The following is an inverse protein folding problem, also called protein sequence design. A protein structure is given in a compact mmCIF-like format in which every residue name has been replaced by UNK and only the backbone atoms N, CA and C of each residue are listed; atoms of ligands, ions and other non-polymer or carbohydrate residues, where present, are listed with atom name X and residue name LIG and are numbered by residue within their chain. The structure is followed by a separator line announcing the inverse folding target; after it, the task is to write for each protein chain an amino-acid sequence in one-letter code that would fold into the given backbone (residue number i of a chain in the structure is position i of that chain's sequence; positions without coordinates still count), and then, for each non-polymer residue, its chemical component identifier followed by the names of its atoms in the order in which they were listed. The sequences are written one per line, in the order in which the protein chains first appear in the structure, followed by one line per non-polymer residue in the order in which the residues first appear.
data_IF_655975856146
#
_entry.id   IF_655975856146
#
_cell.length_a   1.000
_cell.length_b   1.000
_cell.length_c   1.000
_cell.angle_alpha   90.00
_cell.angle_beta   90.00
_cell.angle_gamma   90.00
#
_symmetry.space_group_name_H-M   'P 1'
#
loop_
_entity.id
_entity.type
_entity.pdbx_description
1 polymer ?
#
# COMPACT_ATOMS: atom_id res chain seq x y z
N UNK A 1 -43.47 2.92 -3.42
CA UNK A 1 -43.96 1.23 -3.99
C UNK A 1 -43.19 0.59 -3.15
N UNK A 2 -43.57 -0.41 -2.00
CA UNK A 2 -42.30 -1.54 -1.31
C UNK A 2 -42.49 -2.35 -1.69
N UNK A 3 -43.50 -3.59 -2.04
CA UNK A 3 -43.34 -4.38 -3.57
C UNK A 3 -42.38 -4.28 -4.56
N UNK A 4 -42.28 -3.45 -4.99
CA UNK A 4 -41.11 -3.27 -6.10
C UNK A 4 -39.90 -2.78 -5.56
N UNK A 5 -39.93 -2.52 -4.36
CA UNK A 5 -38.14 -2.35 -3.91
C UNK A 5 -37.67 -4.45 -3.26
N UNK A 6 -38.59 -4.25 -2.64
CA UNK A 6 -38.87 -5.77 -2.20
C UNK A 6 -38.48 -6.93 -3.46
N UNK A 7 -39.27 -7.00 -4.55
CA UNK A 7 -38.81 -7.78 -6.02
C UNK A 7 -37.44 -7.40 -6.23
N UNK A 8 -37.48 -6.25 -6.33
CA UNK A 8 -35.34 -5.69 -6.56
C UNK A 8 -34.52 -6.30 -5.93
N UNK A 9 -34.71 -6.21 -4.69
CA UNK A 9 -33.69 -6.66 -3.53
C UNK A 9 -34.11 -8.35 -4.01
N UNK A 10 -34.67 -8.93 -4.30
CA UNK A 10 -35.05 -10.69 -3.94
C UNK A 10 -34.29 -11.06 -5.50
N UNK A 11 -34.51 -10.34 -6.50
CA UNK A 11 -34.00 -10.19 -7.82
C UNK A 11 -32.01 -10.33 -7.86
N UNK A 12 -31.90 -8.83 -7.14
CA UNK A 12 -30.37 -8.53 -7.12
C UNK A 12 -29.66 -9.30 -6.25
N UNK A 13 -30.11 -10.09 -5.06
CA UNK A 13 -29.35 -11.58 -4.05
C UNK A 13 -29.77 -12.41 -5.22
N UNK A 14 -30.82 -12.87 -5.89
CA UNK A 14 -30.37 -13.92 -6.80
C UNK A 14 -29.40 -14.10 -7.34
N UNK A 15 -29.53 -12.71 -8.66
CA UNK A 15 -28.25 -12.52 -9.28
C UNK A 15 -26.93 -13.25 -8.57
N UNK A 16 -26.88 -12.68 -7.23
CA UNK A 16 -25.88 -12.56 -6.58
C UNK A 16 -24.95 -14.12 -6.15
N UNK A 17 -26.17 -14.98 -6.11
CA UNK A 17 -26.22 -15.95 -5.58
C UNK A 17 -26.14 -17.09 -7.05
N UNK A 18 -26.95 -16.54 -8.00
CA UNK A 18 -25.97 -17.01 -9.10
C UNK A 18 -24.69 -16.92 -9.35
N UNK A 19 -24.17 -15.54 -9.40
CA UNK A 19 -23.01 -15.05 -9.71
C UNK A 19 -22.33 -16.18 -8.88
N UNK A 20 -22.68 -16.30 -7.38
CA UNK A 20 -21.60 -17.31 -7.01
C UNK A 20 -21.52 -18.67 -6.48
N UNK A 21 -21.84 -19.31 -8.02
CA UNK A 21 -21.95 -20.71 -8.25
C UNK A 21 -20.78 -20.94 -9.32
N UNK A 22 -20.12 -21.56 -9.51
CA UNK A 22 -18.84 -22.23 -9.90
C UNK A 22 -18.95 -21.91 -12.04
N UNK A 23 -20.43 -21.88 -11.86
CA UNK A 23 -20.72 -22.41 -13.20
C UNK A 23 -20.99 -21.11 -14.15
N UNK A 24 -21.37 -20.16 -13.03
CA UNK A 24 -20.92 -19.12 -14.02
C UNK A 24 -20.09 -17.48 -13.62
N UNK A 25 -19.17 -18.32 -12.48
CA UNK A 25 -17.80 -17.65 -12.43
C UNK A 25 -17.00 -17.64 -13.75
N UNK A 26 -16.88 -19.13 -13.89
CA UNK A 26 -16.19 -19.56 -14.85
C UNK A 26 -16.17 -18.45 -16.70
N UNK A 27 -17.52 -19.23 -16.68
CA UNK A 27 -18.62 -18.03 -17.98
C UNK A 27 -18.42 -16.75 -18.18
N UNK A 28 -18.10 -15.95 -17.21
CA UNK A 28 -18.12 -14.65 -16.79
C UNK A 28 -16.57 -14.32 -17.14
N UNK A 29 -15.27 -15.07 -16.43
CA UNK A 29 -14.14 -14.98 -17.17
C UNK A 29 -13.71 -15.20 -18.37
N UNK A 30 -14.43 -16.48 -19.43
CA UNK A 30 -14.27 -16.51 -20.85
C UNK A 30 -14.87 -15.40 -21.19
N UNK A 31 -15.85 -14.24 -20.63
CA UNK A 31 -16.46 -13.69 -21.37
C UNK A 31 -15.33 -12.67 -21.20
N UNK A 32 -14.46 -12.26 -20.39
CA UNK A 32 -13.72 -11.26 -20.16
C UNK A 32 -12.57 -11.92 -20.58
N UNK A 33 -11.89 -12.63 -21.52
CA UNK A 33 -11.32 -13.08 -22.38
C UNK A 33 -11.38 -12.32 -23.73
N UNK A 34 -12.72 -12.35 -24.04
CA UNK A 34 -13.33 -12.06 -25.33
C UNK A 34 -12.89 -10.90 -25.86
N UNK A 35 -12.51 -9.86 -24.41
CA UNK A 35 -12.52 -8.37 -24.21
C UNK A 35 -11.48 -8.21 -24.98
N UNK A 36 -10.04 -9.01 -24.70
CA UNK A 36 -8.79 -9.01 -25.09
C UNK A 36 -8.59 -9.08 -26.60
N UNK A 37 -9.69 -9.91 -27.19
CA UNK A 37 -9.65 -10.42 -28.54
C UNK A 37 -10.19 -8.53 -29.39
N UNK A 38 -10.74 -7.90 -28.78
CA UNK A 38 -11.41 -6.48 -29.20
C UNK A 38 -9.89 -5.63 -29.20
N UNK A 39 -8.82 -5.84 -28.42
CA UNK A 39 -7.64 -5.06 -28.13
C UNK A 39 -6.65 -5.13 -29.35
N UNK A 40 -5.75 -4.13 -29.27
CA UNK A 40 -4.74 -4.58 -30.39
C UNK A 40 -3.19 -5.43 -30.08
N UNK A 41 -3.35 -5.93 -31.20
CA UNK A 41 -1.92 -7.16 -31.45
C UNK A 41 -1.01 -6.91 -29.79
N UNK A 42 -0.31 -6.05 -30.34
CA UNK A 42 0.97 -5.80 -29.05
C UNK A 42 0.07 -6.46 -27.37
N UNK A 43 -1.05 -6.12 -27.37
CA UNK A 43 -1.40 -5.86 -25.67
C UNK A 43 -2.48 -7.42 -25.06
N UNK A 44 -3.05 -8.03 -26.37
CA UNK A 44 -3.34 -9.13 -25.96
C UNK A 44 -3.14 -10.25 -25.64
N UNK A 45 -2.01 -10.65 -25.36
CA UNK A 45 -1.06 -11.86 -24.46
C UNK A 45 -1.50 -11.03 -23.18
N UNK A 46 -0.83 -9.79 -22.82
CA UNK A 46 -0.97 -9.23 -21.43
C UNK A 46 -2.20 -9.33 -20.39
N UNK A 47 -3.16 -8.87 -21.65
CA UNK A 47 -4.55 -9.14 -21.32
C UNK A 47 -5.06 -10.17 -21.28
N UNK A 48 -4.82 -11.47 -21.59
CA UNK A 48 -5.08 -12.73 -21.52
C UNK A 48 -4.70 -13.23 -19.92
N UNK A 49 -3.30 -12.89 -19.81
CA UNK A 49 -2.14 -13.16 -18.46
C UNK A 49 -3.22 -12.54 -17.06
N UNK A 50 -3.70 -11.16 -17.77
CA UNK A 50 -4.56 -10.25 -16.66
C UNK A 50 -5.75 -11.35 -16.27
N UNK A 51 -6.50 -11.36 -17.16
CA UNK A 51 -7.63 -12.17 -17.33
C UNK A 51 -7.60 -13.25 -16.67
N UNK A 52 -6.67 -14.44 -16.52
CA UNK A 52 -5.97 -15.77 -16.08
C UNK A 52 -5.75 -15.34 -14.53
N UNK A 53 -4.98 -14.56 -14.60
CA UNK A 53 -4.57 -13.93 -13.25
C UNK A 53 -5.69 -13.44 -12.24
N UNK A 54 -6.26 -12.90 -12.68
CA UNK A 54 -7.02 -11.47 -11.86
C UNK A 54 -8.69 -11.42 -11.72
N UNK A 55 -9.29 -12.25 -13.48
CA UNK A 55 -10.47 -12.39 -13.61
C UNK A 55 -11.43 -12.74 -12.55
N UNK A 56 -11.48 -13.45 -12.08
CA UNK A 56 -11.83 -14.17 -10.63
C UNK A 56 -11.63 -13.22 -9.94
N UNK A 57 -11.06 -12.82 -9.24
CA UNK A 57 -10.76 -11.74 -8.60
C UNK A 57 -11.20 -10.50 -8.50
N UNK A 58 -11.51 -10.39 -9.97
CA UNK A 58 -12.08 -8.74 -10.65
C UNK A 58 -13.80 -9.33 -9.78
N UNK A 59 -14.20 -10.08 -10.39
CA UNK A 59 -15.30 -10.79 -10.50
C UNK A 59 -15.55 -10.54 -9.04
N UNK A 60 -15.44 -11.64 -8.26
CA UNK A 60 -15.47 -11.29 -6.49
C UNK A 60 -15.32 -10.04 -6.25
N UNK A 61 -14.82 -9.35 -6.74
CA UNK A 61 -15.01 -7.49 -6.19
C UNK A 61 -16.08 -7.51 -6.63
N UNK A 62 -16.75 -7.21 -8.00
CA UNK A 62 -17.72 -6.79 -8.61
C UNK A 62 -19.00 -7.33 -8.08
N UNK A 63 -18.79 -8.22 -7.46
CA UNK A 63 -20.32 -9.18 -6.62
C UNK A 63 -20.40 -8.32 -5.21
N UNK A 64 -18.90 -8.26 -4.68
CA UNK A 64 -19.07 -7.75 -3.18
C UNK A 64 -19.75 -6.51 -3.03
N UNK A 65 -18.99 -5.89 -3.71
CA UNK A 65 -19.42 -4.21 -4.05
C UNK A 65 -21.08 -4.26 -3.99
N UNK A 66 -21.51 -5.36 -4.71
CA UNK A 66 -23.68 -5.36 -4.75
C UNK A 66 -23.71 -4.79 -3.14
N UNK A 67 -24.31 -3.82 -2.86
CA UNK A 67 -25.37 -3.73 -2.14
C UNK A 67 -26.96 -4.09 -2.50
N UNK A 68 -27.72 -4.73 -2.09
CA UNK A 68 -28.59 -4.79 -3.16
C UNK A 68 -29.84 -3.60 -2.79
N UNK A 69 -29.55 -3.05 -1.55
CA UNK A 69 -30.40 -1.71 -1.06
C UNK A 69 -29.98 -0.98 -1.72
N UNK A 70 -28.30 -0.45 -2.09
CA UNK A 70 -27.79 0.44 -3.04
C UNK A 70 -28.64 0.26 -4.56
N UNK A 71 -28.18 -0.61 -5.18
CA UNK A 71 -28.71 -0.75 -6.43
C UNK A 71 -30.25 -0.64 -6.60
N UNK A 72 -30.98 -0.85 -5.61
CA UNK A 72 -32.12 -0.81 -6.25
C UNK A 72 -32.76 0.39 -5.28
N UNK A 73 -32.10 1.11 -4.90
CA UNK A 73 -32.00 2.69 -4.59
C UNK A 73 -31.61 3.30 -5.90
N UNK A 74 -30.27 2.82 -6.61
CA UNK A 74 -30.01 3.53 -7.72
C UNK A 74 -31.16 3.24 -8.97
N UNK A 75 -31.44 2.18 -9.20
CA UNK A 75 -32.76 1.68 -9.86
C UNK A 75 -34.08 2.43 -9.76
N UNK A 76 -34.03 3.43 -8.66
CA UNK A 76 -34.90 3.57 -8.09
C UNK A 76 -36.12 2.81 -7.99
N UNK A 77 -36.10 1.64 -7.44
CA UNK A 77 -36.77 0.63 -7.13
C UNK A 77 -37.42 0.34 -6.07
N UNK A 78 -36.38 1.25 -4.42
CA UNK A 78 -36.43 1.27 -3.60
C UNK A 78 -36.95 3.11 -3.14
N UNK A 79 -37.03 3.77 -2.28
CA UNK A 79 -37.61 4.82 -1.39
C UNK A 79 -36.08 5.09 -1.13
N UNK A 80 -35.71 6.07 -1.27
CA UNK A 80 -34.54 6.89 -0.89
C UNK A 80 -35.03 6.94 0.50
N UNK A 81 -34.59 6.62 2.14
CA UNK A 81 -34.63 6.88 2.96
C UNK A 81 -33.93 6.02 3.97
N UNK A 82 -33.32 7.41 4.58
CA UNK A 82 -32.98 7.17 5.96
C UNK A 82 -31.79 6.00 6.83
N UNK A 83 -30.68 6.34 6.01
CA UNK A 83 -29.11 6.10 6.24
C UNK A 83 -28.30 7.54 6.39
N UNK A 84 -28.34 8.17 7.10
CA UNK A 84 -27.61 9.53 7.34
C UNK A 84 -25.70 9.36 7.08
N UNK A 85 -25.99 9.24 5.87
CA UNK A 85 -24.73 9.17 4.99
C UNK A 85 -24.79 10.33 4.21
N UNK A 86 -24.11 11.64 4.83
CA UNK A 86 -24.22 13.20 4.17
C UNK A 86 -23.22 12.73 2.65
N UNK A 87 -23.92 13.72 1.84
CA UNK A 87 -23.16 13.47 0.31
C UNK A 87 -21.23 13.57 0.55
N UNK A 88 -20.76 13.74 1.78
CA UNK A 88 -19.54 12.97 1.78
C UNK A 88 -19.78 11.69 2.38
N UNK A 89 -20.12 11.00 2.98
CA UNK A 89 -19.61 10.08 3.20
C UNK A 89 -19.43 8.64 2.33
N UNK A 90 -20.53 8.93 1.37
CA UNK A 90 -20.12 7.90 0.16
C UNK A 90 -19.73 7.71 -0.83
N UNK A 91 -18.78 9.75 -0.90
CA UNK A 91 -17.62 9.61 -1.61
C UNK A 91 -16.54 9.35 -0.56
N UNK A 92 -16.35 9.19 0.54
CA UNK A 92 -15.49 8.82 1.30
C UNK A 92 -15.17 6.93 1.49
N UNK A 93 -16.67 6.56 1.27
CA UNK A 93 -16.31 5.39 1.07
C UNK A 93 -16.16 4.80 -0.12
N UNK A 94 -16.50 5.31 -1.36
CA UNK A 94 -16.02 4.86 -2.83
C UNK A 94 -14.24 5.30 -2.91
N UNK A 95 -13.71 5.92 -2.16
CA UNK A 95 -12.15 6.64 -1.52
C UNK A 95 -11.55 5.82 -0.62
N UNK A 96 -12.22 5.31 -0.24
CA UNK A 96 -11.90 3.91 0.78
C UNK A 96 -11.81 2.66 -0.12
N UNK A 97 -12.55 2.23 -1.03
CA UNK A 97 -13.22 1.46 -1.83
C UNK A 97 -11.56 1.54 -2.51
N UNK A 98 -11.08 2.84 -3.00
CA UNK A 98 -10.15 2.94 -4.38
C UNK A 98 -9.18 2.65 -3.30
N UNK A 99 -8.46 3.23 -1.98
CA UNK A 99 -7.64 3.20 -1.61
C UNK A 99 -7.14 1.59 -1.08
N UNK A 100 -8.17 0.98 -0.49
CA UNK A 100 -8.32 -0.53 -0.41
C UNK A 100 -8.21 -1.03 -1.57
N UNK A 101 -8.47 -0.87 -2.76
CA UNK A 101 -8.84 -1.39 -4.00
C UNK A 101 -6.96 -0.91 -4.44
N UNK A 102 -5.96 0.10 -4.04
CA UNK A 102 -4.44 0.02 -4.51
C UNK A 102 -3.96 -0.56 -3.40
N UNK A 103 -4.36 -0.74 -2.08
CA UNK A 103 -3.66 -1.71 -1.41
C UNK A 103 -3.50 -2.89 -1.48
N UNK A 104 -4.40 -3.89 -2.06
CA UNK A 104 -4.91 -5.09 -2.58
C UNK A 104 -3.89 -5.33 -4.10
N UNK A 105 -4.07 -4.03 -4.89
CA UNK A 105 -3.11 -4.35 -6.15
C UNK A 105 -1.94 -4.22 -5.99
N UNK A 106 -1.37 -3.84 -4.63
CA UNK A 106 0.14 -3.60 -4.26
C UNK A 106 0.59 -4.76 -3.85
N UNK A 107 -0.30 -5.11 -2.88
CA UNK A 107 0.19 -6.42 -2.15
C UNK A 107 0.01 -7.69 -2.98
N UNK A 108 -0.63 -7.45 -4.35
CA UNK A 108 -0.83 -8.76 -5.13
C UNK A 108 0.66 -8.59 -5.81
N UNK A 109 1.03 -7.46 -6.57
CA UNK A 109 2.27 -7.09 -7.05
C UNK A 109 3.66 -7.45 -6.42
N UNK A 110 3.61 -6.93 -5.17
CA UNK A 110 4.90 -7.44 -3.91
C UNK A 110 4.71 -8.79 -3.91
N UNK A 111 3.65 -9.40 -3.85
CA UNK A 111 4.01 -10.85 -3.26
C UNK A 111 3.87 -11.76 -4.28
N UNK A 112 3.95 -10.65 -5.75
CA UNK A 112 3.99 -12.02 -7.09
C UNK A 112 5.86 -11.83 -7.33
N UNK A 113 6.25 -10.27 -6.99
CA UNK A 113 7.89 -10.38 -7.16
C UNK A 113 8.80 -11.11 -6.27
N UNK A 114 8.10 -11.04 -4.94
CA UNK A 114 8.58 -11.92 -3.93
C UNK A 114 8.72 -13.16 -4.08
N UNK A 115 7.75 -13.92 -4.89
CA UNK A 115 7.68 -15.50 -5.32
C UNK A 115 8.82 -15.57 -5.85
N UNK A 116 8.73 -14.96 -7.35
CA UNK A 116 9.44 -14.64 -8.50
C UNK A 116 11.12 -14.55 -8.02
N UNK A 117 11.40 -13.79 -7.32
CA UNK A 117 12.58 -13.85 -6.55
C UNK A 117 12.72 -14.66 -5.40
N UNK A 118 11.97 -15.29 -5.01
CA UNK A 118 12.29 -16.91 -4.18
C UNK A 118 12.86 -17.97 -5.22
N UNK A 119 12.53 -17.80 -6.46
CA UNK A 119 13.35 -18.71 -7.11
C UNK A 119 14.63 -18.68 -7.30
N UNK A 120 15.11 -19.92 -7.37
CA UNK A 120 16.86 -20.30 -7.40
C UNK A 120 17.64 -19.86 -9.21
N UNK A 121 16.32 -19.62 -9.92
CA UNK A 121 16.67 -18.90 -11.31
C UNK A 121 17.20 -17.70 -11.23
N UNK A 122 16.22 -16.84 -10.41
CA UNK A 122 16.02 -15.20 -10.74
C UNK A 122 17.66 -14.90 -9.36
N UNK A 123 17.37 -15.96 -8.27
CA UNK A 123 19.11 -15.64 -7.94
C UNK A 123 20.24 -15.91 -7.97
N UNK A 124 20.21 -16.85 -9.35
CA UNK A 124 21.30 -17.06 -10.00
C UNK A 124 21.97 -16.47 -10.97
N UNK A 125 20.56 -15.28 -11.82
CA UNK A 125 21.00 -14.49 -12.84
C UNK A 125 21.65 -13.20 -11.49
N UNK A 126 20.76 -13.23 -10.68
CA UNK A 126 21.27 -11.63 -9.45
C UNK A 126 22.52 -11.95 -9.63
N UNK A 127 23.57 -13.41 -8.97
CA UNK A 127 24.76 -13.48 -8.94
C UNK A 127 25.48 -13.22 -10.21
N UNK A 128 25.10 -13.91 -11.47
CA UNK A 128 25.44 -13.62 -12.65
C UNK A 128 25.83 -11.87 -12.90
N UNK A 129 24.56 -11.10 -12.32
CA UNK A 129 25.38 -9.66 -13.00
C UNK A 129 26.14 -9.10 -11.72
N UNK A 130 25.82 -9.52 -10.49
CA UNK A 130 27.03 -9.24 -9.80
C UNK A 130 28.86 -9.92 -9.86
N UNK A 131 28.98 -10.88 -10.53
CA UNK A 131 30.41 -11.17 -10.95
C UNK A 131 30.82 -10.52 -12.25
N UNK A 132 29.42 -10.08 -13.31
CA UNK A 132 29.79 -9.38 -14.37
C UNK A 132 30.18 -7.69 -13.95
N UNK A 133 30.08 -7.47 -12.34
CA UNK A 133 30.17 -5.60 -12.16
C UNK A 133 31.81 -6.16 -11.73
N UNK A 134 32.05 -7.32 -11.19
CA UNK A 134 33.42 -7.44 -10.86
C UNK A 134 34.35 -7.57 -11.90
N UNK A 135 33.74 -8.37 -13.14
CA UNK A 135 35.06 -8.28 -14.47
C UNK A 135 34.94 -6.44 -14.65
N UNK A 136 34.67 -5.08 -14.44
CA UNK A 136 34.33 -4.17 -14.53
C UNK A 136 36.36 -3.74 -13.47
N UNK A 137 36.23 -4.18 -13.04
CA UNK A 137 37.40 -4.19 -11.83
C UNK A 137 38.55 -4.16 -12.43
N UNK A 138 39.68 -3.46 -12.40
CA UNK A 138 41.14 -3.60 -13.56
C UNK A 138 41.83 -4.76 -12.38
N UNK A 139 42.53 -6.20 -12.56
CA UNK A 139 43.17 -6.83 -11.77
C UNK A 139 43.91 -5.86 -10.31
N UNK A 140 44.71 -6.38 -9.11
CA UNK A 140 44.07 -7.42 -8.75
C UNK A 140 42.65 -7.39 -7.94
N UNK A 141 41.49 -6.50 -8.40
CA UNK A 141 40.42 -6.13 -7.44
C UNK A 141 39.35 -6.75 -8.06
N UNK A 142 39.61 -7.55 -9.03
CA UNK A 142 38.82 -8.77 -9.46
C UNK A 142 38.19 -9.74 -9.02
N UNK A 143 39.58 -10.65 -8.43
CA UNK A 143 39.17 -11.76 -7.48
C UNK A 143 38.57 -11.51 -5.98
N UNK A 144 39.38 -10.33 -5.41
CA UNK A 144 38.77 -9.80 -4.41
C UNK A 144 36.91 -9.79 -4.01
N UNK A 145 37.17 -9.18 -5.45
CA UNK A 145 35.13 -8.39 -5.71
C UNK A 145 34.08 -9.56 -5.54
N UNK A 146 34.91 -11.02 -6.63
CA UNK A 146 34.36 -12.20 -6.58
C UNK A 146 33.95 -13.03 -5.11
N UNK A 147 35.32 -12.94 -4.76
CA UNK A 147 35.29 -13.33 -3.25
C UNK A 147 34.16 -12.63 -2.26
N UNK A 148 34.24 -11.33 -2.14
CA UNK A 148 33.09 -10.64 -1.70
C UNK A 148 31.82 -11.04 -2.16
N UNK A 149 31.40 -10.85 -3.13
CA UNK A 149 30.02 -11.36 -3.93
C UNK A 149 29.36 -12.99 -3.55
N UNK A 150 30.55 -13.75 -3.65
CA UNK A 150 30.15 -15.29 -3.04
C UNK A 150 30.32 -15.03 -1.23
N UNK A 151 30.38 -14.53 -0.84
CA UNK A 151 30.92 -14.26 0.58
C UNK A 151 29.36 -13.83 1.10
N UNK A 152 28.71 -12.75 0.66
CA UNK A 152 28.08 -11.68 1.08
C UNK A 152 26.38 -11.66 0.25
N UNK A 153 26.28 -12.07 -1.23
CA UNK A 153 25.39 -12.29 -2.06
C UNK A 153 24.39 -12.79 -1.15
N UNK A 154 24.58 -14.40 -0.70
CA UNK A 154 23.11 -15.24 -0.28
C UNK A 154 23.17 -14.72 1.46
N UNK A 155 23.72 -13.82 1.84
CA UNK A 155 22.92 -13.09 3.56
C UNK A 155 22.42 -11.83 2.96
N UNK A 156 23.05 -10.89 1.42
CA UNK A 156 22.09 -10.20 1.11
C UNK A 156 20.51 -9.95 0.62
N UNK A 157 20.86 -11.27 -0.30
CA UNK A 157 19.74 -11.78 -1.28
C UNK A 157 18.53 -12.29 0.00
N UNK A 158 18.76 -12.89 0.57
CA UNK A 158 17.75 -13.26 2.42
C UNK A 158 17.71 -11.93 3.04
N UNK A 159 18.21 -11.03 3.26
CA UNK A 159 17.93 -9.52 3.80
C UNK A 159 16.98 -9.06 2.82
N UNK A 160 17.24 -8.69 1.51
CA UNK A 160 16.38 -8.26 0.43
C UNK A 160 14.65 -8.81 0.33
N UNK A 161 14.51 -10.08 0.80
CA UNK A 161 13.42 -11.07 0.17
C UNK A 161 12.52 -10.52 1.97
N UNK A 162 13.32 -10.38 2.91
CA UNK A 162 12.91 -10.16 4.51
C UNK A 162 12.25 -9.10 4.51
N UNK A 163 13.10 -8.00 3.10
CA UNK A 163 12.09 -6.83 3.41
C UNK A 163 11.45 -6.24 1.83
N UNK A 164 10.86 -7.57 1.44
CA UNK A 164 9.94 -7.32 0.79
C UNK A 164 8.32 -8.41 0.80
N UNK A 165 8.16 -7.87 2.00
CA UNK A 165 7.16 -8.67 3.18
C UNK A 165 5.80 -7.60 2.13
N UNK A 166 5.05 -7.88 1.23
CA UNK A 166 3.67 -7.08 0.70
C UNK A 166 3.31 -6.01 1.65
N UNK A 167 2.82 -6.50 3.31
CA UNK A 167 2.49 -5.65 3.95
C UNK A 167 3.54 -4.19 4.48
N UNK A 168 4.61 -4.69 5.06
CA UNK A 168 5.63 -3.97 4.69
C UNK A 168 5.36 -2.79 4.04
N UNK A 169 5.97 -3.45 2.56
CA UNK A 169 6.44 -2.25 1.12
C UNK A 169 5.41 -1.38 0.57
N UNK A 170 4.20 -2.18 1.17
CA UNK A 170 2.83 -1.48 0.38
C UNK A 170 2.20 -0.26 1.31
N UNK A 171 2.46 -0.73 2.89
CA UNK A 171 2.45 0.55 3.84
C UNK A 171 3.32 1.25 3.22
N UNK A 172 4.56 1.35 3.31
CA UNK A 172 5.38 2.22 2.71
C UNK A 172 5.52 3.25 1.21
N UNK A 173 4.79 2.43 0.68
CA UNK A 173 4.46 3.35 -0.97
C UNK A 173 2.97 3.71 -0.42
N UNK A 174 2.42 3.70 0.65
CA UNK A 174 0.95 4.53 1.39
C UNK A 174 0.35 3.62 0.42
N UNK A 175 0.55 2.48 -0.18
CA UNK A 175 -0.34 2.04 -0.77
C UNK A 175 -2.02 0.98 -0.09
N UNK A 176 -1.25 0.83 1.72
CA UNK A 176 -1.86 0.59 2.53
C UNK A 176 -2.05 1.40 3.34
N UNK A 177 -3.51 1.54 4.06
CA UNK A 177 -3.55 2.20 5.47
C UNK A 177 -2.16 1.47 6.29
N UNK A 178 -1.79 1.95 6.85
CA UNK A 178 -0.86 1.33 7.72
C UNK A 178 -1.94 0.87 9.47
N UNK A 179 -1.65 0.05 10.18
CA UNK A 179 -2.03 -0.02 11.41
C UNK A 179 -2.12 1.06 11.97
N UNK A 180 -2.53 1.71 12.61
CA UNK A 180 -1.99 2.99 14.05
C UNK A 180 -0.99 2.81 14.42
N UNK A 181 0.34 2.06 13.87
CA UNK A 181 1.61 3.14 14.20
C UNK A 181 1.05 4.64 14.09
N UNK A 182 0.55 5.00 15.92
CA UNK A 182 0.90 6.72 16.00
C UNK A 182 2.15 6.77 15.09
N UNK A 183 1.75 7.67 14.06
CA UNK A 183 2.78 9.02 13.67
C UNK A 183 3.48 8.92 14.44
N UNK A 184 4.65 8.71 14.33
CA UNK A 184 6.40 9.26 15.38
C UNK A 184 6.50 10.58 14.72
N UNK A 185 5.34 11.15 14.13
CA UNK A 185 4.79 12.39 13.93
C UNK A 185 4.23 13.14 15.22
N UNK A 186 4.63 12.92 16.54
CA UNK A 186 4.04 13.96 17.50
C UNK A 186 4.49 15.23 16.89
N UNK A 187 3.58 15.94 16.59
CA UNK A 187 3.64 17.28 15.85
C UNK A 187 2.33 17.90 16.00
N UNK A 188 1.25 18.33 16.96
CA UNK A 188 0.28 18.90 16.56
C UNK A 188 -1.17 18.13 16.64
N UNK A 189 -1.53 17.55 17.68
CA UNK A 189 -2.80 18.34 18.86
C UNK A 189 -3.06 17.68 19.86
N UNK A 190 -2.14 17.88 21.01
CA UNK A 190 -2.74 18.23 22.20
C UNK A 190 -2.72 19.57 22.75
N UNK A 191 -3.90 20.26 22.52
CA UNK A 191 -4.04 21.50 23.30
C UNK A 191 -4.10 21.77 24.75
N UNK A 192 -2.90 22.14 25.34
CA UNK A 192 -2.97 22.98 26.52
C UNK A 192 -1.72 22.89 27.29
N UNK A 193 -0.47 23.80 27.19
CA UNK A 193 0.83 23.96 27.91
C UNK A 193 1.49 25.16 26.92
N UNK A 194 1.11 26.53 27.52
CA UNK A 194 1.86 27.02 27.08
C UNK A 194 2.84 27.66 27.84
N UNK A 195 3.60 26.45 27.77
CA UNK A 195 5.22 26.95 28.31
C UNK A 195 6.51 27.61 27.32
N UNK A 196 6.89 29.37 27.87
CA UNK A 196 6.89 29.62 26.86
C UNK A 196 8.62 29.24 26.62
N UNK A 197 9.17 28.49 27.33
CA UNK A 197 10.45 27.91 27.49
C UNK A 197 10.85 27.43 26.12
N UNK A 198 9.41 26.29 25.58
CA UNK A 198 9.46 25.63 24.33
C UNK A 198 9.68 25.93 23.39
N UNK A 199 9.76 27.32 23.12
CA UNK A 199 9.66 28.28 22.17
C UNK A 199 11.16 28.03 21.41
N UNK A 200 12.04 27.77 22.44
CA UNK A 200 13.71 27.32 21.94
C UNK A 200 14.39 28.76 22.27
N UNK A 201 15.75 28.48 21.66
CA UNK A 201 16.87 29.19 22.18
C UNK A 201 16.66 30.88 22.07
N UNK A 202 15.73 31.10 20.98
CA UNK A 202 15.08 32.43 21.16
C UNK A 202 14.77 33.04 21.85
N UNK A 203 13.46 32.60 22.86
CA UNK A 203 13.07 32.87 23.54
C UNK A 203 13.87 33.08 25.01
N UNK A 204 14.43 32.01 25.04
CA UNK A 204 15.55 31.99 26.96
C UNK A 204 16.60 32.41 26.16
N UNK A 205 17.23 32.78 25.62
CA UNK A 205 18.28 33.50 24.83
C UNK A 205 17.94 35.58 24.97
N UNK A 206 16.59 35.85 25.07
CA UNK A 206 16.02 37.07 24.92
C UNK A 206 16.83 38.04 25.97
N UNK A 207 16.85 37.24 27.43
CA UNK A 207 17.21 37.83 28.53
C UNK A 207 17.54 36.94 29.52
N UNK A 208 18.28 37.49 30.41
CA UNK A 208 18.61 36.65 31.37
C UNK A 208 17.70 36.64 32.73
N UNK A 209 16.36 37.46 32.79
CA UNK A 209 15.23 36.62 33.17
C UNK A 209 14.42 35.88 32.40
N UNK A 210 14.34 35.78 31.14
CA UNK A 210 13.76 34.74 30.31
C UNK A 210 14.95 33.23 30.65
N UNK A 211 16.06 33.25 30.55
CA UNK A 211 16.65 32.20 30.87
C UNK A 211 16.62 32.07 32.17
N UNK A 212 16.60 32.78 33.06
CA UNK A 212 16.48 31.96 34.59
C UNK A 212 14.67 31.35 34.75
N UNK A 213 13.91 32.05 34.41
CA UNK A 213 12.63 31.32 34.46
C UNK A 213 12.16 29.99 33.74
N UNK A 214 13.45 29.36 32.89
CA UNK A 214 13.22 28.48 32.02
C UNK A 214 14.69 27.87 32.81
N UNK A 215 15.54 27.96 33.82
CA UNK A 215 16.45 27.35 34.18
C UNK A 215 17.09 26.81 33.66
N UNK A 216 18.03 27.35 33.02
CA UNK A 216 19.08 27.39 31.80
C UNK A 216 20.39 27.74 32.47
N UNK A 217 20.76 27.03 33.10
CA UNK A 217 22.12 27.09 33.92
C UNK A 217 23.13 27.00 32.89
N UNK A 218 24.35 28.04 33.12
CA UNK A 218 25.54 28.70 32.27
C UNK A 218 26.41 27.62 32.58
N UNK A 219 26.72 26.54 31.83
CA UNK A 219 27.93 25.73 31.89
C UNK A 219 28.43 26.08 30.83
N UNK A 220 29.26 27.62 30.65
CA UNK A 220 29.94 27.97 29.85
C UNK A 220 30.46 29.05 29.71
N UNK A 221 30.98 29.72 31.05
CA UNK A 221 32.05 30.67 31.15
C UNK A 221 32.49 30.70 32.49
N UNK A 222 34.28 30.21 32.59
CA UNK A 222 35.00 30.32 33.41
C UNK A 222 36.07 29.32 32.88
N UNK A 223 37.15 29.89 31.58
CA UNK A 223 38.23 29.44 31.25
C UNK A 223 39.07 29.82 32.30
N UNK A 224 40.04 28.64 32.30
CA UNK A 224 41.50 28.94 33.27
C UNK A 224 42.12 29.95 32.19
N UNK A 225 42.23 31.05 32.96
CA UNK A 225 43.53 31.97 32.63
C UNK A 225 44.64 31.17 33.35
N UNK A 226 45.85 30.51 32.87
CA UNK A 226 46.94 29.87 33.10
C UNK A 226 47.53 31.26 32.91
N UNK A 227 48.43 31.43 34.16
CA UNK A 227 49.76 32.23 34.30
C UNK A 227 49.90 31.75 35.85
#
# INVERSE_FOLDING_TARGET
STALCDVCQAAVKAAESLLETNGTEAQLVDDMEKVCDLLPRGVVGQCRDFVDSYGKAVLVMLLQATDPQAVCALLRCCPKGAAGVGRGAAAAALERLSAGAFCNVCQIVITYFDNELLKNETLAELGDVLDRGCELLPPPLTGKCEALVMQYEPAAVRLLVQMMDPTFVCTKLRACDSPEEEDDDEEDEERGGSDPCAQGPEYWCQSVATAAACDVSDQGTRDEATS
#
